data_IF_031057648331
#
_entry.id   IF_031057648331
#
_cell.length_a   1.000
_cell.length_b   1.000
_cell.length_c   1.000
_cell.angle_alpha   90.00
_cell.angle_beta   90.00
_cell.angle_gamma   90.00
#
_symmetry.space_group_name_H-M   'P 1'
#
loop_
_entity.id
_entity.type
_entity.pdbx_description
1 polymer ?
#
# COMPACT_ATOMS: atom_id res chain seq x y z
N UNK A 1 0.04 33.60 -93.88
CA UNK A 1 -0.12 32.44 -94.33
C UNK A 1 1.34 31.53 -94.54
N UNK A 2 1.46 30.72 -93.89
CA UNK A 2 2.45 29.29 -94.06
C UNK A 2 2.55 29.20 -92.78
N UNK A 3 2.30 27.81 -92.50
CA UNK A 3 2.46 26.79 -91.76
C UNK A 3 3.81 25.98 -91.84
N UNK A 4 4.27 25.28 -90.51
CA UNK A 4 4.15 23.99 -90.28
C UNK A 4 5.77 24.08 -88.91
N UNK A 5 5.61 23.25 -88.37
CA UNK A 5 6.02 22.24 -87.46
C UNK A 5 7.38 22.52 -86.70
N UNK A 6 8.36 22.15 -86.09
CA UNK A 6 7.99 20.73 -85.11
C UNK A 6 8.57 20.91 -83.74
N UNK A 7 8.00 19.90 -82.56
CA UNK A 7 8.21 19.56 -81.48
C UNK A 7 9.93 18.52 -82.08
N UNK A 8 10.74 17.53 -81.24
CA UNK A 8 10.54 17.05 -79.42
C UNK A 8 11.51 17.71 -78.86
N UNK A 9 11.33 16.78 -77.39
CA UNK A 9 12.10 16.05 -76.59
C UNK A 9 13.19 17.00 -75.56
N UNK A 10 13.52 16.73 -74.35
CA UNK A 10 13.00 15.82 -73.43
C UNK A 10 14.12 16.09 -72.30
N UNK A 11 13.55 16.19 -71.00
CA UNK A 11 13.88 16.21 -69.20
C UNK A 11 15.43 16.18 -69.15
N UNK A 12 15.66 17.65 -68.08
CA UNK A 12 15.48 17.25 -66.70
C UNK A 12 16.91 17.72 -66.36
N UNK A 13 16.95 18.06 -65.03
CA UNK A 13 16.72 18.34 -63.71
C UNK A 13 16.90 19.58 -63.17
N UNK A 14 16.08 19.61 -61.99
CA UNK A 14 16.10 20.57 -60.77
C UNK A 14 16.86 20.89 -60.38
N UNK A 15 17.70 22.42 -59.88
CA UNK A 15 16.78 23.14 -58.38
C UNK A 15 17.82 23.00 -57.08
N UNK A 16 17.85 23.17 -56.49
CA UNK A 16 17.84 24.24 -55.07
C UNK A 16 18.69 25.08 -54.83
N UNK A 17 17.74 25.86 -54.23
CA UNK A 17 18.31 27.29 -53.85
C UNK A 17 18.58 27.42 -52.37
N UNK A 18 19.41 28.53 -51.60
CA UNK A 18 18.67 28.76 -50.84
C UNK A 18 20.08 30.14 -49.81
N UNK A 19 19.68 31.34 -50.35
CA UNK A 19 20.30 32.51 -50.03
C UNK A 19 19.25 32.88 -48.42
N UNK A 20 20.49 33.32 -47.67
CA UNK A 20 20.03 34.76 -46.99
C UNK A 20 21.44 35.46 -46.00
N UNK A 21 20.64 36.13 -45.69
CA UNK A 21 21.79 38.04 -45.48
C UNK A 21 20.83 39.04 -44.37
N UNK A 22 21.55 39.87 -44.02
CA UNK A 22 21.21 41.12 -42.80
C UNK A 22 20.05 41.11 -41.85
N UNK A 23 20.25 42.10 -40.64
CA UNK A 23 19.43 42.53 -39.98
C UNK A 23 19.21 43.49 -39.88
N UNK A 24 18.55 44.48 -39.48
CA UNK A 24 19.09 45.51 -38.02
C UNK A 24 17.76 45.55 -37.23
N UNK A 25 18.30 45.90 -35.88
CA UNK A 25 18.39 47.36 -35.35
C UNK A 25 16.64 48.20 -34.95
N UNK A 26 16.36 48.03 -33.84
CA UNK A 26 16.17 49.28 -33.02
C UNK A 26 15.63 49.38 -31.56
N UNK A 27 16.14 50.28 -30.59
CA UNK A 27 16.00 50.33 -29.31
C UNK A 27 14.47 51.42 -29.14
N UNK A 28 14.37 50.72 -27.59
CA UNK A 28 13.96 51.48 -26.59
C UNK A 28 13.87 51.06 -25.19
N UNK A 29 14.61 52.00 -24.40
CA UNK A 29 15.29 51.66 -22.77
C UNK A 29 13.68 52.23 -22.08
N UNK A 30 12.92 51.46 -20.98
CA UNK A 30 12.14 52.02 -20.39
C UNK A 30 12.13 51.56 -19.00
N UNK A 31 12.14 52.31 -17.89
CA UNK A 31 12.14 52.69 -16.72
C UNK A 31 12.49 51.46 -15.78
N UNK A 32 13.74 51.44 -14.96
CA UNK A 32 14.08 50.73 -13.72
C UNK A 32 12.93 51.10 -12.90
N UNK A 33 12.24 50.48 -12.59
CA UNK A 33 11.46 50.18 -11.27
C UNK A 33 11.77 48.88 -10.51
N UNK A 34 12.56 49.11 -9.20
CA UNK A 34 13.14 47.87 -8.26
C UNK A 34 11.53 47.39 -7.42
N UNK A 35 10.99 46.16 -8.46
CA UNK A 35 10.19 45.75 -7.45
C UNK A 35 11.18 44.35 -7.30
N UNK A 36 11.44 43.62 -5.55
CA UNK A 36 11.88 42.60 -5.70
C UNK A 36 10.80 41.58 -5.66
N UNK A 37 10.69 41.18 -7.04
CA UNK A 37 9.81 39.71 -7.19
C UNK A 37 10.81 38.82 -5.97
N UNK A 38 10.05 38.58 -5.24
CA UNK A 38 10.13 37.43 -4.47
C UNK A 38 9.97 35.81 -5.26
N UNK A 39 10.59 35.66 -5.69
CA UNK A 39 10.91 34.37 -6.53
C UNK A 39 10.61 33.21 -5.43
N UNK A 40 9.49 32.93 -4.87
CA UNK A 40 9.37 31.87 -3.91
C UNK A 40 10.17 31.05 -4.80
N UNK A 41 10.93 30.09 -3.74
CA UNK A 41 11.80 28.78 -4.18
C UNK A 41 10.59 28.03 -5.07
N UNK A 42 11.23 27.70 -6.28
CA UNK A 42 10.03 26.28 -7.12
C UNK A 42 10.30 25.41 -6.07
N UNK A 43 8.97 24.55 -5.48
CA UNK A 43 9.20 23.43 -5.15
C UNK A 43 10.43 22.43 -5.09
N UNK A 44 11.41 22.17 -4.24
CA UNK A 44 12.38 21.63 -4.73
C UNK A 44 11.27 19.94 -4.89
N UNK A 45 11.86 19.40 -6.20
CA UNK A 45 11.41 17.95 -6.50
C UNK A 45 12.76 17.50 -6.40
N UNK A 46 12.24 17.25 -4.49
CA UNK A 46 13.42 16.06 -4.16
C UNK A 46 12.96 14.64 -4.74
N UNK A 47 13.61 13.84 -5.43
CA UNK A 47 13.76 12.67 -6.10
C UNK A 47 13.59 11.97 -4.60
N UNK A 48 12.90 11.36 -4.25
CA UNK A 48 12.60 10.62 -2.87
C UNK A 48 13.82 9.55 -3.37
N UNK A 49 14.69 9.68 -1.85
CA UNK A 49 15.78 8.43 -2.43
C UNK A 49 15.38 7.61 -2.77
N UNK A 50 16.01 6.83 -4.29
CA UNK A 50 15.74 5.90 -4.75
C UNK A 50 15.89 4.37 -4.63
N UNK A 51 16.17 4.42 -3.10
CA UNK A 51 16.24 3.03 -2.53
C UNK A 51 14.39 2.80 -1.65
N UNK A 52 14.66 1.30 -1.45
CA UNK A 52 13.33 1.07 -0.68
C UNK A 52 13.16 1.85 0.98
N UNK A 53 12.23 2.10 0.92
CA UNK A 53 11.62 3.00 1.70
C UNK A 53 11.36 2.40 3.13
N UNK A 54 11.77 0.93 2.99
CA UNK A 54 11.31 -0.02 3.98
C UNK A 54 12.88 -0.73 4.62
N UNK A 55 13.83 -0.40 3.86
CA UNK A 55 15.21 -0.62 3.69
C UNK A 55 15.99 -0.17 4.99
N UNK A 56 16.89 -1.26 5.20
CA UNK A 56 18.13 0.02 6.34
C UNK A 56 17.52 0.79 7.66
N UNK A 57 16.06 -0.25 8.57
CA UNK A 57 15.96 0.27 9.65
C UNK A 57 15.12 -1.16 9.98
N UNK A 58 15.32 -1.46 11.50
CA UNK A 58 14.32 -2.81 12.07
C UNK A 58 12.70 -1.97 11.57
N UNK A 59 11.88 -3.32 11.54
CA UNK A 59 9.99 -3.08 11.72
C UNK A 59 10.28 -2.54 13.36
N UNK A 60 9.13 -1.93 13.95
CA UNK A 60 8.86 -1.54 15.50
C UNK A 60 7.78 -3.13 15.90
N UNK A 61 8.38 -3.44 17.05
CA UNK A 61 7.72 -3.86 17.93
C UNK A 61 7.17 -3.77 18.53
N UNK A 62 5.58 -3.83 18.68
CA UNK A 62 4.85 -3.31 19.37
C UNK A 62 4.81 -3.91 21.52
N UNK A 63 5.17 -2.88 22.07
CA UNK A 63 5.86 -3.53 23.30
C UNK A 63 4.25 -3.47 24.32
N UNK A 64 3.16 -3.26 24.08
CA UNK A 64 2.05 -3.15 24.38
C UNK A 64 0.97 -4.19 23.84
N UNK A 65 1.51 -4.76 22.85
CA UNK A 65 0.76 -5.81 21.70
C UNK A 65 -0.08 -6.96 23.03
N UNK A 66 -1.23 -7.55 22.51
CA UNK A 66 -2.21 -8.84 22.97
C UNK A 66 -0.66 -9.48 23.14
N UNK A 67 0.07 -10.30 22.05
CA UNK A 67 0.77 -11.30 21.94
C UNK A 67 1.84 -10.84 23.19
N UNK A 68 2.66 -9.30 23.39
CA UNK A 68 3.22 -9.53 24.18
C UNK A 68 2.75 -9.31 25.73
N UNK A 69 1.49 -8.60 25.94
CA UNK A 69 0.74 -9.35 27.12
C UNK A 69 0.57 -10.67 27.63
N UNK A 70 0.29 -11.27 26.52
CA UNK A 70 0.20 -13.11 26.78
C UNK A 70 0.99 -13.97 26.91
N UNK A 71 2.74 -13.33 26.50
CA UNK A 71 3.51 -14.08 26.08
C UNK A 71 4.26 -13.66 28.18
N UNK A 72 4.18 -12.35 28.49
CA UNK A 72 4.53 -11.90 29.80
C UNK A 72 3.27 -12.60 31.00
N UNK A 73 2.37 -12.85 30.91
CA UNK A 73 1.15 -13.30 31.54
C UNK A 73 1.27 -14.87 31.74
N UNK A 74 2.13 -15.35 30.85
CA UNK A 74 2.30 -16.77 30.77
C UNK A 74 3.14 -17.51 31.70
N UNK A 75 1.94 -18.70 32.46
CA UNK A 75 3.24 -19.60 33.73
C UNK A 75 2.52 -20.98 33.42
N UNK A 76 3.66 -21.95 33.26
CA UNK A 76 4.89 -21.65 33.11
C UNK A 76 5.27 -20.44 31.69
N UNK A 77 6.58 -20.02 31.16
CA UNK A 77 6.66 -19.14 30.02
C UNK A 77 6.63 -20.18 28.81
N UNK A 78 5.76 -19.06 27.86
CA UNK A 78 5.53 -19.68 26.51
C UNK A 78 6.74 -19.51 25.37
N UNK A 79 7.38 -20.21 24.96
CA UNK A 79 8.69 -20.34 23.63
C UNK A 79 7.77 -19.62 22.41
N UNK A 80 6.23 -19.84 22.04
CA UNK A 80 5.93 -19.59 21.14
C UNK A 80 5.79 -18.34 21.28
N UNK A 81 4.49 -17.86 22.40
CA UNK A 81 4.17 -16.76 22.26
C UNK A 81 5.20 -15.48 22.93
N UNK A 82 6.29 -15.83 23.52
CA UNK A 82 7.66 -15.32 23.12
C UNK A 82 7.93 -14.71 21.79
N UNK A 83 7.88 -15.59 21.10
CA UNK A 83 8.88 -15.58 19.38
C UNK A 83 7.69 -14.50 18.96
N UNK A 84 6.47 -14.78 18.82
CA UNK A 84 5.60 -14.47 18.15
C UNK A 84 5.63 -12.64 18.82
N UNK A 85 5.86 -12.44 20.30
CA UNK A 85 5.22 -10.97 20.88
C UNK A 85 6.96 -10.22 20.65
N UNK A 86 8.08 -10.99 20.23
CA UNK A 86 9.41 -10.20 19.54
C UNK A 86 9.27 -9.86 18.18
N UNK A 87 8.18 -10.16 17.57
CA UNK A 87 8.04 -10.15 16.02
C UNK A 87 7.58 -8.62 15.81
N UNK A 88 7.95 -7.93 14.84
CA UNK A 88 7.34 -6.70 14.33
C UNK A 88 6.20 -7.30 13.63
N UNK A 89 5.06 -6.61 13.97
CA UNK A 89 3.75 -6.58 13.34
C UNK A 89 3.17 -5.11 13.10
N UNK A 90 2.53 -5.59 12.08
CA UNK A 90 1.30 -4.18 11.86
C UNK A 90 0.19 -3.80 12.87
N UNK A 91 -0.23 -2.35 13.82
CA UNK A 91 -0.84 -1.78 14.37
C UNK A 91 -2.08 -1.14 13.45
N UNK A 92 -3.13 -1.73 13.71
CA UNK A 92 -4.36 -1.76 13.03
C UNK A 92 -4.86 -0.94 13.59
N UNK A 93 -5.18 0.73 13.13
CA UNK A 93 -5.94 1.34 13.52
C UNK A 93 -7.59 1.48 12.46
N UNK A 94 -8.57 1.42 13.48
CA UNK A 94 -9.87 0.78 13.40
C UNK A 94 -10.40 2.61 14.33
N UNK A 95 -11.89 2.29 13.68
CA UNK A 95 -12.52 3.75 14.29
C UNK A 95 -12.67 3.99 15.52
N UNK A 96 -12.18 4.71 16.37
CA UNK A 96 -12.32 4.91 17.72
C UNK A 96 -10.72 5.15 17.88
N UNK A 97 -9.76 4.73 16.91
CA UNK A 97 -8.84 5.23 17.51
C UNK A 97 -8.52 6.65 17.47
N UNK A 98 -7.45 7.60 18.42
CA UNK A 98 -7.13 8.89 18.08
C UNK A 98 -6.26 9.48 17.33
N UNK A 99 -6.09 10.40 17.15
CA UNK A 99 -4.87 11.00 15.86
C UNK A 99 -3.73 11.11 16.79
N UNK A 100 -3.66 11.41 18.54
CA UNK A 100 -2.96 11.45 19.23
C UNK A 100 -2.31 9.57 19.75
N UNK A 101 -2.91 8.86 19.74
CA UNK A 101 -3.04 7.63 19.87
C UNK A 101 -1.82 6.91 18.64
N UNK A 102 -1.88 7.32 17.19
CA UNK A 102 -1.55 6.96 16.08
C UNK A 102 0.23 7.86 16.26
N UNK A 103 -0.12 8.93 16.23
CA UNK A 103 1.05 10.26 16.65
C UNK A 103 1.74 9.65 17.90
N UNK A 104 1.52 9.03 18.78
CA UNK A 104 2.15 8.60 19.99
C UNK A 104 2.84 6.94 19.71
N UNK A 105 2.13 6.61 18.92
CA UNK A 105 2.75 4.91 18.18
C UNK A 105 3.74 5.40 17.17
N UNK A 106 3.34 6.36 16.47
CA UNK A 106 4.58 6.36 15.43
C UNK A 106 5.77 7.06 16.10
N UNK A 107 5.40 7.75 17.05
CA UNK A 107 6.73 9.01 18.00
C UNK A 107 7.62 7.97 18.72
N UNK A 108 7.03 6.47 19.35
CA UNK A 108 7.32 5.84 19.76
C UNK A 108 8.50 4.77 19.00
N UNK A 109 7.64 4.74 17.83
CA UNK A 109 8.95 3.97 16.84
C UNK A 109 9.90 4.42 16.33
N UNK A 110 9.79 5.86 15.56
CA UNK A 110 10.57 6.06 15.52
C UNK A 110 11.59 7.00 16.37
N UNK A 111 11.60 6.97 17.65
CA UNK A 111 12.43 7.25 18.79
C UNK A 111 13.13 5.77 19.14
N UNK A 112 12.79 4.78 18.98
CA UNK A 112 13.35 3.48 19.15
C UNK A 112 14.05 3.22 17.61
N UNK A 113 14.60 4.13 17.14
CA UNK A 113 14.89 3.80 15.17
C UNK A 113 14.28 2.89 14.59
N UNK A 114 13.49 2.43 14.83
CA UNK A 114 12.57 1.22 14.36
C UNK A 114 11.10 2.25 13.12
N UNK A 115 10.85 1.57 11.92
CA UNK A 115 9.76 1.52 11.34
C UNK A 115 8.59 1.27 11.74
N UNK A 116 7.38 2.28 12.12
CA UNK A 116 6.38 1.69 12.50
C UNK A 116 5.19 0.99 11.18
N UNK A 117 4.80 -0.21 11.39
CA UNK A 117 3.89 -0.55 10.19
C UNK A 117 2.38 0.04 10.97
N UNK A 118 1.88 0.21 10.15
CA UNK A 118 0.08 0.53 10.18
C UNK A 118 -0.92 0.00 9.21
N UNK A 119 -1.71 -0.53 9.84
CA UNK A 119 -2.69 -0.97 9.06
C UNK A 119 -3.94 0.29 9.36
N UNK A 120 -4.69 0.47 8.03
CA UNK A 120 -5.44 1.50 8.54
C UNK A 120 -6.76 0.90 7.97
N UNK A 121 -7.97 0.92 8.52
CA UNK A 121 -8.97 -0.08 8.14
C UNK A 121 -10.33 0.22 8.76
N UNK A 122 -10.71 1.06 8.17
CA UNK A 122 -11.95 1.77 8.93
C UNK A 122 -13.02 2.55 7.45
N UNK A 123 -12.72 1.95 6.48
CA UNK A 123 -13.54 2.23 5.30
C UNK A 123 -14.91 1.81 5.39
N UNK A 124 -16.09 3.10 5.35
CA UNK A 124 -17.51 2.77 4.85
C UNK A 124 -17.75 1.46 4.48
N UNK A 125 -19.46 0.56 5.04
CA UNK A 125 -19.56 -0.72 4.49
C UNK A 125 -18.36 -1.79 4.61
N UNK A 126 -17.24 -1.73 5.56
CA UNK A 126 -16.11 -2.28 5.68
C UNK A 126 -16.35 -4.19 5.93
N UNK A 127 -15.92 -4.46 5.52
CA UNK A 127 -16.24 -6.37 5.41
C UNK A 127 -17.53 -6.49 4.69
N UNK A 128 -18.42 -5.70 4.13
CA UNK A 128 -19.67 -5.92 3.89
C UNK A 128 -20.88 -6.90 4.76
N UNK A 129 -20.62 -6.69 6.08
CA UNK A 129 -21.35 -6.84 6.69
C UNK A 129 -20.96 -8.03 7.41
N UNK A 130 -19.71 -8.75 7.01
CA UNK A 130 -18.99 -10.26 7.24
C UNK A 130 -18.83 -9.99 9.03
N UNK A 131 -17.83 -10.94 9.03
CA UNK A 131 -17.11 -11.31 10.25
C UNK A 131 -16.51 -10.25 11.17
N UNK A 132 -16.01 -9.21 10.28
CA UNK A 132 -15.32 -8.10 10.65
C UNK A 132 -15.79 -7.04 10.56
N UNK A 133 -16.70 -6.46 10.42
CA UNK A 133 -18.04 -5.92 9.82
C UNK A 133 -17.80 -4.69 10.77
N UNK A 134 -18.17 -2.96 10.22
CA UNK A 134 -17.70 -2.36 10.86
C UNK A 134 -17.15 -1.25 9.86
N UNK A 135 -16.25 -0.07 10.17
CA UNK A 135 -16.43 0.91 9.59
C UNK A 135 -17.01 3.02 9.88
N UNK A 136 -16.71 3.67 9.08
CA UNK A 136 -16.80 4.97 9.36
C UNK A 136 -18.40 4.87 8.80
N UNK A 137 -19.12 5.94 9.58
CA UNK A 137 -20.66 6.37 9.06
C UNK A 137 -20.87 6.91 8.13
N UNK A 138 -19.80 7.46 7.10
CA UNK A 138 -19.67 8.29 6.06
C UNK A 138 -18.87 8.44 5.08
N UNK A 139 -18.73 8.46 4.58
CA UNK A 139 -17.37 8.94 2.99
C UNK A 139 -17.13 10.33 4.11
N UNK A 140 -17.85 11.47 4.33
CA UNK A 140 -17.03 12.49 4.84
C UNK A 140 -16.43 11.98 6.38
N UNK A 141 -17.04 11.38 6.95
CA UNK A 141 -16.15 11.14 8.75
C UNK A 141 -14.86 10.12 8.32
N UNK A 142 -14.83 9.22 7.11
CA UNK A 142 -13.44 9.08 6.51
C UNK A 142 -12.49 9.95 6.03
N UNK A 143 -13.16 10.18 5.75
CA UNK A 143 -11.94 11.71 5.55
C UNK A 143 -11.46 12.60 6.38
N UNK A 144 -12.37 13.20 7.53
CA UNK A 144 -11.85 13.86 8.06
C UNK A 144 -11.48 12.51 9.11
N UNK A 145 -11.40 11.75 9.69
CA UNK A 145 -10.63 10.56 10.40
C UNK A 145 -9.26 10.41 9.86
N UNK A 146 -9.07 9.91 8.53
CA UNK A 146 -7.60 10.48 7.24
C UNK A 146 -7.11 11.62 7.49
N UNK A 147 -7.63 12.59 7.76
CA UNK A 147 -7.03 14.12 7.85
C UNK A 147 -6.11 13.81 9.40
N UNK A 148 -6.93 13.26 10.08
CA UNK A 148 -6.49 12.90 11.74
C UNK A 148 -5.38 12.26 11.65
N UNK A 149 -5.11 11.26 11.20
CA UNK A 149 -4.61 10.10 10.78
C UNK A 149 -2.92 10.72 10.32
N UNK A 150 -3.59 11.29 9.02
CA UNK A 150 -2.32 12.08 8.63
C UNK A 150 -1.81 12.99 9.25
N UNK A 151 -2.14 13.72 10.10
CA UNK A 151 -1.92 14.98 11.32
C UNK A 151 -1.21 14.22 12.61
N UNK A 152 -1.40 13.33 12.57
CA UNK A 152 -0.67 12.38 13.97
C UNK A 152 0.71 11.72 13.40
N UNK A 153 0.24 11.47 11.87
CA UNK A 153 1.89 10.47 11.39
C UNK A 153 3.05 12.04 11.43
N UNK A 154 2.34 13.02 11.06
CA UNK A 154 3.21 14.19 10.41
C UNK A 154 4.19 13.84 9.75
N UNK A 155 5.75 14.29 10.13
CA UNK A 155 6.59 13.85 8.98
C UNK A 155 7.60 12.86 9.69
N UNK A 156 7.24 11.59 10.11
CA UNK A 156 7.38 10.69 10.04
C UNK A 156 7.41 9.57 9.18
N UNK A 157 8.60 9.09 9.67
CA UNK A 157 8.88 7.51 9.19
C UNK A 157 8.45 6.74 9.18
N UNK A 158 7.35 5.94 8.20
CA UNK A 158 6.11 5.25 8.32
C UNK A 158 5.67 4.04 7.57
N UNK A 159 5.00 3.24 7.49
CA UNK A 159 4.28 2.25 6.38
C UNK A 159 3.35 2.08 6.48
N UNK A 160 2.12 2.07 5.73
CA UNK A 160 0.65 2.44 5.77
C UNK A 160 0.50 1.32 4.86
N UNK A 161 -0.58 0.57 5.10
CA UNK A 161 -1.13 -1.04 4.76
C UNK A 161 -2.61 0.17 4.62
N UNK A 162 -2.88 0.52 3.52
CA UNK A 162 -3.77 1.17 3.43
C UNK A 162 -6.02 0.10 2.91
N UNK A 163 -6.83 0.02 3.95
CA UNK A 163 -7.79 -0.67 3.64
C UNK A 163 -8.08 -2.17 3.35
N UNK A 164 -7.09 -2.55 4.34
CA UNK A 164 -7.17 -4.28 3.82
C UNK A 164 -8.54 -4.57 3.11
N UNK A 165 -9.00 -5.87 2.49
CA UNK A 165 -10.10 -6.03 1.42
C UNK A 165 -11.03 -5.56 0.93
N UNK A 166 -10.64 -3.41 0.82
CA UNK A 166 -11.71 -3.02 0.83
C UNK A 166 -12.08 -2.79 -0.71
N UNK A 167 -10.47 -2.73 -1.84
CA UNK A 167 -10.90 -2.68 -3.20
C UNK A 167 -11.20 -4.46 -3.45
N UNK A 168 -10.72 -5.27 -3.09
CA UNK A 168 -11.54 -6.37 -3.08
C UNK A 168 -12.19 -7.13 -3.25
N UNK A 169 -13.20 -6.58 -2.08
CA UNK A 169 -14.65 -6.74 -2.01
C UNK A 169 -15.67 -5.54 -2.22
N UNK A 170 -14.75 -4.84 -2.89
CA UNK A 170 -16.08 -3.42 -3.16
C UNK A 170 -17.36 -4.28 -4.35
N UNK A 171 -17.32 -5.18 -4.98
CA UNK A 171 -18.62 -5.76 -5.80
C UNK A 171 -19.60 -6.28 -5.17
N UNK A 172 -19.34 -6.24 -3.91
CA UNK A 172 -20.58 -6.45 -2.73
C UNK A 172 -21.33 -5.36 -2.82
N UNK A 173 -21.08 -4.04 -3.26
CA UNK A 173 -21.44 -2.78 -3.36
C UNK A 173 -22.38 -2.24 -4.55
N UNK A 174 -23.22 -1.74 -4.69
CA UNK A 174 -23.89 -1.17 -5.25
C UNK A 174 -22.99 0.41 -6.48
N UNK A 175 -23.23 0.02 -7.65
CA UNK A 175 -22.35 1.32 -8.16
C UNK A 175 -21.53 2.35 -7.99
N UNK A 176 -22.35 2.73 -7.30
CA UNK A 176 -22.36 4.08 -6.93
C UNK A 176 -21.61 4.20 -5.15
N UNK A 177 -21.98 3.44 -4.64
CA UNK A 177 -21.50 2.77 -3.41
C UNK A 177 -19.38 2.34 -3.65
N UNK A 178 -19.54 1.49 -4.53
CA UNK A 178 -18.02 0.81 -5.55
C UNK A 178 -17.20 2.00 -5.81
N UNK A 179 -17.76 2.91 -6.56
CA UNK A 179 -17.29 4.54 -6.71
C UNK A 179 -16.86 5.44 -5.83
N UNK A 180 -18.00 5.47 -5.19
CA UNK A 180 -17.28 6.19 -3.48
C UNK A 180 -16.15 5.39 -2.52
N UNK A 181 -16.22 4.23 -2.97
CA UNK A 181 -15.10 3.55 -1.79
C UNK A 181 -13.84 3.92 -2.66
N UNK A 182 -13.74 3.63 -3.75
CA UNK A 182 -12.81 4.11 -4.76
C UNK A 182 -11.99 5.64 -4.58
N UNK A 183 -13.16 6.53 -4.56
CA UNK A 183 -13.04 8.36 -4.16
C UNK A 183 -12.05 8.17 -3.03
N UNK A 184 -12.62 7.44 -1.82
CA UNK A 184 -12.48 6.97 -0.57
C UNK A 184 -10.65 6.72 -0.33
N UNK A 185 -10.48 5.80 -0.73
CA UNK A 185 -8.97 5.27 -0.85
C UNK A 185 -8.40 6.13 -1.60
N UNK A 186 -8.88 6.85 -3.11
CA UNK A 186 -7.68 8.05 -3.61
C UNK A 186 -7.68 9.35 -2.56
N UNK A 187 -8.72 9.73 -1.87
CA UNK A 187 -8.30 10.55 -0.90
C UNK A 187 -7.62 10.18 0.17
N UNK A 188 -7.25 9.37 0.71
CA UNK A 188 -6.67 8.40 1.36
C UNK A 188 -5.27 8.36 1.04
N UNK A 189 -4.90 8.05 -0.02
CA UNK A 189 -4.03 7.89 -0.89
C UNK A 189 -3.09 9.40 -0.55
N UNK A 190 -3.53 10.30 -1.56
CA UNK A 190 -3.25 11.59 -1.73
C UNK A 190 -3.32 12.80 -0.46
N UNK A 191 -3.60 11.80 0.42
CA UNK A 191 -3.97 12.47 1.86
C UNK A 191 -2.53 12.46 3.27
N UNK A 192 -2.04 10.56 2.59
CA UNK A 192 -1.17 10.76 3.29
C UNK A 192 0.03 10.73 2.90
N UNK A 193 0.17 10.42 1.52
CA UNK A 193 1.97 10.46 0.78
C UNK A 193 2.20 12.05 0.72
N UNK A 194 1.30 13.16 1.03
CA UNK A 194 1.52 14.57 1.60
C UNK A 194 2.67 14.30 2.34
N UNK A 195 2.80 13.27 3.48
CA UNK A 195 4.55 13.17 4.12
C UNK A 195 5.26 12.25 3.16
N UNK A 196 6.72 12.92 2.65
CA UNK A 196 7.31 12.58 1.41
C UNK A 196 8.04 10.79 2.58
N UNK A 197 8.38 10.84 4.08
CA UNK A 197 8.13 10.07 4.96
C UNK A 197 7.19 8.86 4.86
N UNK A 198 5.99 8.64 4.66
CA UNK A 198 5.36 7.58 4.49
C UNK A 198 5.11 6.77 3.39
N UNK A 199 5.93 5.45 3.26
CA UNK A 199 5.45 4.51 2.62
C UNK A 199 3.87 3.96 2.35
N UNK A 200 3.18 4.25 1.92
CA UNK A 200 1.83 3.79 1.20
C UNK A 200 1.69 2.32 0.61
N UNK A 201 0.60 1.68 1.07
CA UNK A 201 0.34 0.34 0.42
C UNK A 201 -0.97 -0.07 0.17
N UNK A 202 -1.59 0.21 -1.29
CA UNK A 202 -2.96 0.41 -0.99
C UNK A 202 -3.19 -1.24 -1.10
N UNK A 203 -4.34 -1.93 -0.24
CA UNK A 203 -4.25 -3.49 -0.21
C UNK A 203 -5.47 -4.07 -1.90
N UNK A 204 -4.56 -4.57 -1.92
CA UNK A 204 -4.79 -5.27 -3.42
C UNK A 204 -5.47 -7.32 -3.20
N UNK A 205 -5.52 -7.21 -1.78
CA UNK A 205 -6.49 -8.76 -1.79
C UNK A 205 -5.19 -9.58 -2.09
N UNK A 206 -5.32 -10.66 -2.53
CA UNK A 206 -4.55 -12.43 -2.73
C UNK A 206 -4.48 -12.44 -4.28
N UNK A 207 -3.30 -13.21 -4.55
CA UNK A 207 -3.66 -14.25 -5.77
C UNK A 207 -5.15 -14.39 -6.15
N UNK A 208 -6.01 -15.34 -5.40
CA UNK A 208 -7.29 -15.94 -5.46
C UNK A 208 -8.11 -15.29 -5.61
N UNK A 209 -8.16 -14.06 -5.38
CA UNK A 209 -9.49 -13.04 -4.72
C UNK A 209 -10.01 -12.48 -6.52
N UNK A 210 -8.88 -11.87 -7.28
CA UNK A 210 -9.37 -11.06 -8.54
C UNK A 210 -7.85 -11.08 -9.62
N UNK A 211 -7.74 -11.36 -10.91
CA UNK A 211 -7.31 -11.41 -11.61
C UNK A 211 -6.45 -10.03 -11.83
N UNK A 212 -4.83 -10.35 -12.05
CA UNK A 212 -4.10 -9.04 -11.73
C UNK A 212 -4.61 -8.32 -12.45
N UNK A 213 -5.14 -8.02 -13.70
CA UNK A 213 -5.62 -7.20 -14.82
C UNK A 213 -6.88 -6.41 -13.84
N UNK A 214 -7.51 -7.38 -13.43
CA UNK A 214 -8.85 -6.87 -12.45
C UNK A 214 -8.49 -6.20 -11.25
N UNK A 215 -7.54 -6.46 -10.77
CA UNK A 215 -6.90 -5.70 -9.28
C UNK A 215 -6.05 -4.40 -9.88
N UNK A 216 -5.14 -4.43 -10.95
CA UNK A 216 -4.52 -3.74 -11.03
C UNK A 216 -5.30 -2.27 -11.64
N UNK A 217 -6.27 -2.34 -12.08
CA UNK A 217 -7.34 -1.69 -13.13
C UNK A 217 -8.18 -1.05 -11.80
N UNK A 218 -8.51 -1.40 -10.49
CA UNK A 218 -9.26 -1.18 -8.99
C UNK A 218 -7.91 -0.07 -8.79
N UNK A 219 -6.92 -1.02 -8.19
CA UNK A 219 -5.46 0.31 -8.26
C UNK A 219 -5.21 1.51 -8.83
N UNK A 220 -5.34 1.55 -10.44
CA UNK A 220 -5.14 2.63 -11.16
C UNK A 220 -6.03 3.31 -10.32
N UNK A 221 -7.25 2.85 -10.71
CA UNK A 221 -9.03 3.95 -10.42
C UNK A 221 -8.55 4.62 -8.56
N UNK A 222 -7.89 3.78 -7.86
CA UNK A 222 -7.95 4.19 -6.43
C UNK A 222 -6.42 5.24 -6.38
N UNK A 223 -5.76 5.36 -7.34
CA UNK A 223 -4.73 6.50 -7.00
C UNK A 223 -3.52 6.13 -7.08
N UNK A 224 -3.30 4.56 -7.17
CA UNK A 224 -1.65 3.99 -6.39
C UNK A 224 -0.60 4.27 -7.02
N UNK A 225 -1.09 5.31 -8.63
CA UNK A 225 0.86 5.87 -8.52
C UNK A 225 1.23 6.93 -8.16
N UNK A 226 0.18 7.51 -7.13
CA UNK A 226 0.61 8.60 -5.85
C UNK A 226 1.19 7.64 -4.33
N UNK A 227 0.89 6.57 -4.49
CA UNK A 227 1.49 5.48 -3.21
C UNK A 227 2.82 5.13 -3.61
N UNK A 228 3.62 4.50 -2.36
CA UNK A 228 4.75 3.64 -3.17
C UNK A 228 4.22 2.05 -3.60
N UNK A 229 2.52 1.64 -3.69
CA UNK A 229 2.60 1.16 -4.49
C UNK A 229 0.89 -0.16 -3.41
N UNK A 230 1.33 -1.52 -3.05
CA UNK A 230 0.19 -2.10 -2.90
C UNK A 230 0.37 -3.07 -1.85
N UNK A 231 -0.41 -3.57 -1.28
CA UNK A 231 0.11 -4.84 -0.04
C UNK A 231 -0.79 -6.05 -0.61
N UNK A 232 -0.16 -7.30 -0.69
CA UNK A 232 -0.49 -8.85 -0.94
C UNK A 232 -1.17 -9.36 0.10
N UNK A 233 -1.79 -10.38 -0.23
CA UNK A 233 -1.94 -11.64 0.91
C UNK A 233 -2.26 -11.48 2.66
N UNK A 234 -2.99 -10.11 3.01
CA UNK A 234 -2.89 -9.29 4.26
C UNK A 234 -4.24 -10.42 4.98
N UNK A 235 -3.63 -10.65 6.32
CA UNK A 235 -4.70 -11.75 6.67
C UNK A 235 -4.87 -13.02 5.74
N UNK A 236 -4.72 -13.18 4.75
CA UNK A 236 -4.08 -14.84 3.86
C UNK A 236 -3.24 -15.73 4.40
N UNK A 237 -3.02 -17.17 3.58
CA UNK A 237 -2.46 -17.77 3.89
C UNK A 237 -1.56 -18.43 2.48
N UNK A 238 -1.60 -17.48 1.46
CA UNK A 238 -0.75 -18.33 0.35
C UNK A 238 0.89 -18.07 -0.08
N UNK A 239 1.38 -18.68 -0.55
CA UNK A 239 2.77 -18.77 -0.30
C UNK A 239 3.56 -17.33 -0.94
N UNK A 240 4.36 -17.19 -0.42
CA UNK A 240 5.25 -15.85 -0.77
C UNK A 240 5.74 -16.24 -2.22
N UNK A 241 5.68 -17.35 -2.30
CA UNK A 241 5.96 -17.22 -4.11
C UNK A 241 4.74 -16.65 -5.42
N UNK A 242 3.72 -17.70 -4.73
CA UNK A 242 2.84 -17.25 -5.30
C UNK A 242 2.16 -15.85 -5.50
N UNK A 243 2.46 -15.01 -4.41
CA UNK A 243 2.22 -14.02 -4.21
C UNK A 243 3.40 -12.79 -4.72
N UNK A 244 4.56 -12.83 -4.52
CA UNK A 244 5.65 -12.63 -5.57
C UNK A 244 5.08 -12.29 -6.91
N UNK A 245 4.65 -13.57 -8.15
CA UNK A 245 4.16 -13.87 -9.31
C UNK A 245 2.60 -13.17 -8.98
N UNK A 246 2.37 -13.03 -8.49
CA UNK A 246 0.66 -11.91 -8.25
C UNK A 246 1.30 -10.74 -8.27
N UNK A 247 2.35 -10.01 -7.46
CA UNK A 247 2.39 -8.94 -7.10
C UNK A 247 3.73 -8.16 -8.00
N UNK A 248 4.43 -9.11 -8.94
CA UNK A 248 4.88 -8.44 -10.20
C UNK A 248 4.13 -8.35 -11.62
N UNK A 249 3.08 -9.33 -11.35
CA UNK A 249 2.25 -9.03 -12.58
C UNK A 249 1.19 -7.51 -12.25
N UNK A 250 0.88 -7.48 -11.10
CA UNK A 250 0.01 -5.88 -11.06
C UNK A 250 1.64 -5.18 -10.97
N UNK A 251 2.25 -5.59 -10.97
CA UNK A 251 3.54 -4.12 -10.62
C UNK A 251 3.71 -3.70 -12.35
N UNK A 252 3.46 -4.60 -13.04
CA UNK A 252 3.86 -4.85 -14.46
C UNK A 252 2.47 -3.63 -15.09
N UNK A 253 1.38 -3.52 -14.81
CA UNK A 253 -0.04 -3.18 -15.47
C UNK A 253 -0.17 -1.51 -14.09
N UNK A 254 0.89 -1.18 -13.28
CA UNK A 254 0.92 -0.27 -12.09
C UNK A 254 1.82 1.20 -12.49
N UNK A 255 2.40 0.75 -13.82
CA UNK A 255 4.02 1.72 -13.84
C UNK A 255 4.70 1.08 -13.18
N UNK A 256 5.05 -0.16 -12.84
CA UNK A 256 6.26 -0.40 -12.04
C UNK A 256 6.24 -0.20 -9.76
N UNK A 257 4.52 -0.37 -10.10
CA UNK A 257 4.74 0.07 -8.54
C UNK A 257 5.16 -1.00 -7.99
N UNK A 258 5.79 -0.80 -6.17
CA UNK A 258 6.43 -1.40 -5.43
C UNK A 258 5.04 -2.52 -4.57
N UNK A 259 5.71 -3.54 -3.74
CA UNK A 259 4.44 -4.34 -2.67
C UNK A 259 4.70 -4.56 -1.77
N UNK A 260 4.14 -5.03 -0.80
CA UNK A 260 4.31 -5.83 0.19
C UNK A 260 3.67 -7.08 0.27
N UNK A 261 4.09 -8.02 0.90
CA UNK A 261 3.18 -9.55 1.45
C UNK A 261 3.19 -9.86 3.10
N UNK A 262 1.99 -10.15 3.31
CA UNK A 262 1.60 -10.31 4.36
C UNK A 262 2.35 -11.84 4.49
N UNK A 263 2.71 -12.26 5.27
CA UNK A 263 3.39 -13.55 5.59
C UNK A 263 3.68 -14.09 6.94
N UNK A 264 2.65 -12.94 7.64
CA UNK A 264 2.29 -13.85 9.22
C UNK A 264 2.01 -15.44 9.49
N UNK A 265 1.16 -15.79 8.18
CA UNK A 265 0.82 -17.29 8.53
C UNK A 265 0.51 -17.89 7.70
N UNK A 266 1.48 -17.82 6.88
CA UNK A 266 1.71 -18.27 5.31
C UNK A 266 2.79 -19.66 4.88
N UNK A 267 3.16 -19.41 6.46
CA UNK A 267 4.33 -20.93 6.35
C UNK A 267 3.98 -22.13 6.20
N UNK A 268 3.10 -22.76 5.63
CA UNK A 268 2.30 -24.01 5.25
C UNK A 268 1.14 -23.77 4.05
N UNK A 269 1.62 -22.23 3.07
CA UNK A 269 0.39 -22.25 2.26
C UNK A 269 -1.11 -22.30 2.79
N UNK A 270 -1.83 -22.16 1.91
CA UNK A 270 -3.07 -22.00 2.22
C UNK A 270 -4.35 -23.89 2.59
N UNK A 271 -5.00 -23.60 3.51
CA UNK A 271 -5.83 -24.61 3.67
C UNK A 271 -6.16 -24.88 2.27
N UNK A 272 -7.18 -26.01 2.25
CA UNK A 272 -7.80 -27.16 1.22
C UNK A 272 -8.65 -25.77 0.77
N UNK A 273 -9.05 -25.73 -0.19
CA UNK A 273 -10.39 -24.87 -0.78
C UNK A 273 -11.62 -25.22 -0.31
N UNK A 274 -12.51 -24.46 0.14
CA UNK A 274 -13.43 -24.37 1.21
C UNK A 274 -14.07 -22.90 1.15
N UNK A 275 -15.84 -23.10 1.25
CA UNK A 275 -15.80 -21.57 1.63
C UNK A 275 -15.51 -20.80 2.63
N UNK A 276 -14.97 -21.20 3.61
CA UNK A 276 -14.16 -20.45 4.76
C UNK A 276 -13.07 -20.73 5.21
N UNK A 277 -12.06 -21.57 3.88
CA UNK A 277 -10.69 -21.72 4.27
C UNK A 277 -9.69 -20.63 4.99
N UNK A 278 -9.75 -19.47 4.46
CA UNK A 278 -9.26 -18.46 5.19
C UNK A 278 -9.75 -17.97 6.77
N UNK A 279 -10.86 -18.08 7.20
CA UNK A 279 -11.52 -18.38 8.49
C UNK A 279 -11.12 -19.15 10.02
N UNK A 280 -9.60 -18.63 10.42
CA UNK A 280 -9.71 -19.29 11.55
C UNK A 280 -9.11 -21.09 11.19
N UNK A 281 -8.48 -21.17 9.73
CA UNK A 281 -7.70 -22.37 9.17
C UNK A 281 -6.77 -23.16 10.17
N UNK A 282 -7.21 -24.55 10.32
CA UNK A 282 -5.73 -25.03 11.19
C UNK A 282 -4.83 -25.37 9.81
N UNK A 283 -3.87 -25.80 10.87
CA UNK A 283 -2.86 -26.29 10.46
C UNK A 283 -1.64 -25.86 9.82
N UNK A 284 -2.04 -24.23 9.74
CA UNK A 284 -1.35 -23.20 8.92
C UNK A 284 -0.06 -22.93 10.26
N UNK A 285 0.73 -22.19 9.45
CA UNK A 285 2.54 -21.91 9.96
C UNK A 285 2.80 -20.69 10.18
N UNK A 286 2.99 -20.25 10.78
CA UNK A 286 4.21 -19.13 10.55
C UNK A 286 4.66 -18.88 9.51
N UNK A 287 4.83 -17.86 8.92
CA UNK A 287 5.64 -17.41 7.48
C UNK A 287 6.84 -16.77 7.96
N UNK A 288 7.87 -16.42 6.95
CA UNK A 288 8.76 -15.22 7.31
C UNK A 288 8.67 -14.39 7.78
N UNK A 289 9.61 -14.21 9.16
CA UNK A 289 9.49 -12.93 9.90
C UNK A 289 9.69 -11.92 8.76
N UNK A 290 9.12 -10.36 9.46
CA UNK A 290 9.34 -9.29 8.76
C UNK A 290 10.61 -8.98 8.14
N UNK A 291 10.94 -8.93 6.83
CA UNK A 291 12.25 -8.18 6.15
C UNK A 291 12.37 -7.84 5.01
N UNK A 292 13.06 -6.96 4.71
CA UNK A 292 13.28 -5.94 3.17
C UNK A 292 14.43 -6.88 2.21
N UNK A 293 14.55 -8.13 2.55
CA UNK A 293 15.27 -9.04 2.31
C UNK A 293 14.92 -9.88 1.04
N UNK A 294 13.87 -9.15 -0.20
CA UNK A 294 12.57 -10.73 -0.04
C UNK A 294 13.61 -10.85 -1.59
N UNK A 295 12.50 -11.79 -2.73
CA UNK A 295 12.79 -12.19 -3.65
C UNK A 295 12.35 -11.55 -4.99
N UNK A 296 11.38 -10.56 -4.87
CA UNK A 296 10.47 -10.18 -5.61
C UNK A 296 11.36 -8.71 -6.43
N UNK A 297 11.14 -8.64 -7.55
CA UNK A 297 11.75 -7.17 -8.01
C UNK A 297 11.28 -5.70 -7.51
N UNK A 298 10.52 -6.20 -7.50
CA UNK A 298 9.48 -5.09 -7.02
C UNK A 298 8.89 -5.32 -5.41
N UNK A 299 8.61 -5.89 -4.65
CA UNK A 299 8.90 -6.62 -3.00
C UNK A 299 9.41 -5.96 -1.96
N UNK A 300 8.91 -4.95 -1.71
CA UNK A 300 10.00 -4.04 -0.63
C UNK A 300 10.21 -4.45 0.62
N UNK A 301 8.99 -5.70 1.13
CA UNK A 301 9.40 -6.40 1.93
C UNK A 301 8.25 -7.42 2.60
N UNK A 302 8.84 -8.73 3.44
CA UNK A 302 7.50 -9.36 3.72
C UNK A 302 7.35 -8.55 4.94
N UNK A 303 6.31 -8.40 5.38
CA UNK A 303 5.68 -7.99 6.78
C UNK A 303 4.96 -9.12 7.41
N UNK A 304 4.17 -8.99 8.79
CA UNK A 304 3.83 -9.36 9.60
C UNK A 304 2.30 -8.10 9.51
N UNK A 305 1.15 -8.46 8.94
CA UNK A 305 0.14 -7.32 8.81
C UNK A 305 -0.93 -7.67 9.65
N UNK A 306 -1.65 -9.00 9.74
CA UNK A 306 -2.69 -9.92 10.41
C UNK A 306 -1.24 -9.96 11.34
N UNK A 307 -1.67 -9.92 12.82
CA UNK A 307 -1.35 -10.30 13.52
C UNK A 307 -0.91 -11.77 14.10
N UNK A 308 -0.51 -12.54 14.64
CA UNK A 308 -0.67 -14.19 14.75
C UNK A 308 -1.15 -14.05 16.45
N UNK A 309 -2.40 -14.91 15.98
CA UNK A 309 -3.43 -15.42 17.49
C UNK A 309 -4.80 -14.54 17.23
N UNK A 310 -4.97 -13.28 16.45
CA UNK A 310 -6.18 -13.03 16.82
C UNK A 310 -7.05 -13.47 15.83
N UNK A 311 -8.03 -13.64 15.88
CA UNK A 311 -9.58 -14.53 15.47
C UNK A 311 -9.61 -14.09 14.05
N UNK A 312 -10.04 -14.49 12.84
CA UNK A 312 -10.81 -13.70 11.81
C UNK A 312 -12.11 -13.66 12.01
N UNK A 313 -12.72 -14.24 12.98
CA UNK A 313 -14.18 -13.66 12.81
C UNK A 313 -14.67 -15.61 13.85
N UNK A 314 -16.19 -15.08 14.17
CA UNK A 314 -16.72 -16.89 14.30
C UNK A 314 -17.08 -17.78 13.84
N UNK A 315 -16.65 -17.27 12.28
CA UNK A 315 -16.27 -18.64 11.22
C UNK A 315 -17.15 -19.73 10.93
N UNK A 316 -18.56 -18.92 11.30
CA UNK A 316 -19.59 -19.70 11.54
C UNK A 316 -19.42 -21.08 12.21
N UNK A 317 -18.79 -21.28 13.27
CA UNK A 317 -18.65 -22.08 14.57
C UNK A 317 -18.18 -21.70 15.55
N UNK A 318 -18.66 -20.61 15.87
CA UNK A 318 -19.01 -19.61 17.25
C UNK A 318 -17.23 -19.60 17.84
N UNK A 319 -16.01 -18.88 17.02
CA UNK A 319 -14.94 -18.76 17.16
C UNK A 319 -15.20 -17.35 17.74
N UNK A 320 -13.89 -17.11 18.86
CA UNK A 320 -14.17 -15.98 19.49
C UNK A 320 -14.53 -14.33 17.88
N UNK A 321 -14.42 -13.23 18.60
CA UNK A 321 -14.95 -12.15 17.68
C UNK A 321 -13.46 -11.61 16.78
N UNK A 322 -13.87 -11.68 15.51
CA UNK A 322 -12.46 -10.97 14.44
C UNK A 322 -11.81 -10.00 15.50
N UNK A 323 -10.59 -10.09 15.58
CA UNK A 323 -9.63 -9.23 16.18
C UNK A 323 -8.96 -9.49 17.93
N UNK A 324 -9.86 -10.58 18.41
CA UNK A 324 -10.04 -10.91 19.35
C UNK A 324 -8.39 -12.11 19.69
N UNK A 325 -7.69 -11.79 20.64
CA UNK A 325 -6.21 -12.31 20.55
C UNK A 325 -6.60 -13.88 21.48
N UNK A 326 -6.55 -14.69 20.68
CA UNK A 326 -6.36 -16.16 21.29
C UNK A 326 -4.95 -16.92 21.14
N UNK A 327 -4.89 -16.73 22.68
CA UNK A 327 -2.93 -17.61 22.53
C UNK A 327 -2.83 -18.62 22.46
N UNK A 328 -4.08 -19.73 22.32
CA UNK A 328 -3.89 -21.25 21.33
C UNK A 328 -3.60 -21.17 19.86
N UNK A 329 -3.98 -20.19 19.54
CA UNK A 329 -4.31 -19.73 17.96
C UNK A 329 -2.60 -19.27 17.43
N UNK A 330 -2.04 -18.71 18.09
CA UNK A 330 -0.77 -18.27 18.01
C UNK A 330 0.28 -19.09 18.24
N UNK A 331 -0.01 -19.95 19.36
CA UNK A 331 0.81 -21.21 19.31
C UNK A 331 0.70 -22.07 18.66
N UNK A 332 -0.44 -22.33 17.95
CA UNK A 332 -0.47 -23.53 17.02
C UNK A 332 -0.05 -23.26 15.66
N UNK A 333 0.18 -21.72 14.83
CA UNK A 333 1.34 -21.07 13.94
C UNK A 333 2.29 -21.40 14.55
N UNK A 334 2.82 -21.14 15.92
CA UNK A 334 4.30 -20.88 15.79
C UNK A 334 4.63 -22.36 15.93
N UNK A 335 4.39 -23.67 16.38
CA UNK A 335 4.69 -24.94 16.54
C UNK A 335 4.79 -25.54 14.78
N UNK A 336 3.74 -25.01 14.05
CA UNK A 336 3.73 -25.52 13.02
C UNK A 336 4.93 -24.84 12.04
N UNK A 337 5.35 -23.70 12.31
CA UNK A 337 6.70 -22.90 11.68
C UNK A 337 7.60 -23.29 12.38
N UNK A 338 7.88 -24.45 13.12
CA UNK A 338 9.12 -24.99 13.43
C UNK A 338 9.91 -24.40 14.98
N UNK A 339 8.80 -23.49 15.44
CA UNK A 339 9.64 -23.22 16.71
C UNK A 339 8.92 -24.03 18.17
#
# INVERSE_FOLDING_TARGET
MRRSTTFPIVISSAARTLARWVAPVLTIAGLISMGSLHVAPAPAVRLASDGDPLAGAPFYVNPNSAAMRAAQSADPPSPELTAIANTPQAYWIVPGSSASTVGKYVGDANAAGAIPVLAIYGIPHRDCGSFAAGGMGSADDYRGWIDGIASGVGASRVAVVLEPDALAMADCLSADQRQERYDMIRYAVDTLTRDPNAAVYVDAGHLRWHSAEDMAARLNQAGVGHARGFSVNTANFFTTEDEIGYGEAISGLTNGSHYVIDTSRNGAGPAPDSELNWCNPSGRALGTPPTAATAGAHADAYLWIKRPGESDGSCGKGDPAAGTFVSQYAIDLARKGGQ
#
